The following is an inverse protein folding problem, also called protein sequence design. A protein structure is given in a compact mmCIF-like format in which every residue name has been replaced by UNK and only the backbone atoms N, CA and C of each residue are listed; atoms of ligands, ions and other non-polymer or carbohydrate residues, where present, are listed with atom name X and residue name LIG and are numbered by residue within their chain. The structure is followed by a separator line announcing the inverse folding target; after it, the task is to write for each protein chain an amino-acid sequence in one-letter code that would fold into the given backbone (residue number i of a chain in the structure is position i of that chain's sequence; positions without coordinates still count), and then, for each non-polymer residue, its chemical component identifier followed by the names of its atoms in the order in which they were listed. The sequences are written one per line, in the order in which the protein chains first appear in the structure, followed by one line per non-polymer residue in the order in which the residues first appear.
data_IF_084456037423
#
_entry.id   IF_084456037423
#
_cell.length_a   1.000
_cell.length_b   1.000
_cell.length_c   1.000
_cell.angle_alpha   90.00
_cell.angle_beta   90.00
_cell.angle_gamma   90.00
#
_symmetry.space_group_name_H-M   'P 1'
#
loop_
_entity.id
_entity.type
_entity.pdbx_description
1 polymer ?
#
# COMPACT_ATOMS: atom_id res chain seq x y z
N UNK A 1 14.40 17.93 7.92
CA UNK A 1 13.93 16.80 6.43
C UNK A 1 13.31 14.69 6.52
N UNK A 2 13.11 14.22 7.72
CA UNK A 2 13.17 12.61 7.38
C UNK A 2 11.35 12.90 8.16
N UNK A 3 11.21 14.18 8.28
CA UNK A 3 9.61 14.28 8.36
C UNK A 3 9.11 14.22 7.08
N UNK A 4 9.33 15.43 5.84
CA UNK A 4 8.97 15.04 5.01
C UNK A 4 9.06 13.90 4.08
N UNK A 5 10.67 13.39 3.93
CA UNK A 5 10.31 12.03 3.17
C UNK A 5 9.51 10.91 3.78
N UNK A 6 9.34 10.71 5.10
CA UNK A 6 8.51 9.92 5.71
C UNK A 6 7.00 10.39 5.46
N UNK A 7 6.47 11.68 4.85
CA UNK A 7 4.94 11.52 4.35
C UNK A 7 5.48 11.38 2.96
N UNK A 8 6.22 11.41 2.41
CA UNK A 8 6.10 11.27 1.35
C UNK A 8 5.87 9.59 0.72
N UNK A 9 6.71 8.98 1.87
CA UNK A 9 6.59 7.39 2.09
C UNK A 9 4.99 7.19 2.00
N UNK A 10 4.37 7.73 2.96
CA UNK A 10 3.30 7.63 3.25
C UNK A 10 2.41 7.91 2.16
N UNK A 11 2.21 9.08 1.42
CA UNK A 11 1.26 9.26 0.45
C UNK A 11 1.66 8.50 -0.66
N UNK A 12 2.63 7.98 -1.35
CA UNK A 12 3.43 6.79 -2.48
C UNK A 12 2.53 5.39 -1.88
N UNK A 13 2.57 5.38 -0.52
CA UNK A 13 1.73 3.77 0.00
C UNK A 13 0.54 3.64 0.15
N UNK A 14 -0.35 4.59 0.49
CA UNK A 14 -1.80 4.97 0.21
C UNK A 14 -2.07 4.99 -0.79
N UNK A 15 -1.48 5.61 -2.02
CA UNK A 15 -1.54 5.81 -3.24
C UNK A 15 -1.81 4.45 -3.89
N UNK A 16 -0.32 3.69 -3.97
CA UNK A 16 -0.77 2.40 -4.41
C UNK A 16 -1.89 1.54 -3.88
N UNK A 17 -2.17 1.67 -2.85
CA UNK A 17 -3.43 0.95 -1.76
C UNK A 17 -4.82 1.37 -2.52
N UNK A 18 -5.11 2.64 -2.65
CA UNK A 18 -6.21 2.89 -3.37
C UNK A 18 -6.13 2.96 -4.69
N UNK A 19 -5.08 2.75 -5.65
CA UNK A 19 -5.32 2.66 -6.82
C UNK A 19 -5.72 0.83 -7.10
N UNK A 20 -4.60 0.43 -6.29
CA UNK A 20 -5.30 -1.00 -6.57
C UNK A 20 -6.36 -1.45 -6.14
N UNK A 21 -7.40 -0.87 -4.75
CA UNK A 21 -8.29 -1.08 -4.55
C UNK A 21 -9.27 -0.37 -5.45
N UNK A 22 -9.48 0.43 -6.46
CA UNK A 22 -10.11 1.14 -7.26
C UNK A 22 -10.18 0.56 -8.58
N UNK A 23 -9.15 -0.22 -8.94
CA UNK A 23 -8.64 -1.22 -10.05
C UNK A 23 -10.04 -2.48 -9.78
N UNK A 24 -9.77 -3.12 -8.44
CA UNK A 24 -10.35 -4.09 -8.46
C UNK A 24 -11.43 -3.99 -7.83
N UNK A 25 -12.27 -2.89 -7.64
CA UNK A 25 -13.67 -2.75 -7.81
C UNK A 25 -14.39 -2.63 -9.35
N UNK A 26 -13.65 -2.23 -9.95
CA UNK A 26 -13.69 -2.13 -11.52
C UNK A 26 -13.75 -3.36 -12.41
N UNK A 27 -12.65 -4.33 -11.89
CA UNK A 27 -12.17 -5.63 -12.27
C UNK A 27 -13.79 -6.75 -11.76
N UNK A 28 -14.45 -7.06 -13.18
CA UNK A 28 -15.24 -8.01 -13.41
C UNK A 28 -15.14 -9.74 -13.56
N UNK A 29 -13.76 -9.49 -12.96
CA UNK A 29 -13.71 -11.61 -12.96
C UNK A 29 -14.04 -11.89 -11.40
N UNK A 30 -14.99 -12.97 -12.17
CA UNK A 30 -15.49 -14.06 -10.46
C UNK A 30 -13.99 -14.84 -10.14
N UNK A 31 -13.81 -14.47 -9.15
CA UNK A 31 -12.69 -15.25 -8.51
C UNK A 31 -12.84 -16.22 -7.88
N UNK A 32 -12.66 -17.28 -7.33
CA UNK A 32 -13.05 -18.61 -6.18
C UNK A 32 -13.08 -17.91 -4.77
N UNK A 33 -12.24 -17.01 -4.37
CA UNK A 33 -11.55 -16.38 -3.22
C UNK A 33 -12.66 -15.76 -2.83
N UNK A 34 -13.34 -16.02 -1.10
CA UNK A 34 -14.25 -15.44 -0.85
C UNK A 34 -13.92 -13.58 -0.51
N UNK A 35 -12.81 -13.30 -0.86
CA UNK A 35 -12.52 -11.95 -0.85
C UNK A 35 -12.14 -11.31 -2.45
N UNK A 36 -12.69 -10.52 -3.00
CA UNK A 36 -12.40 -10.02 -4.42
C UNK A 36 -11.58 -9.45 -4.54
N UNK A 37 -11.02 -8.78 -3.76
CA UNK A 37 -9.56 -8.16 -3.36
C UNK A 37 -8.37 -8.73 -3.40
N UNK A 38 -8.19 -10.18 -2.81
CA UNK A 38 -7.63 -10.87 -2.62
C UNK A 38 -7.43 -11.84 -3.68
N UNK A 39 -8.35 -12.21 -4.80
CA UNK A 39 -8.87 -12.72 -5.79
C UNK A 39 -8.19 -12.15 -6.90
N UNK A 40 -8.52 -10.73 -6.78
CA UNK A 40 -7.49 -9.50 -8.01
C UNK A 40 -6.15 -9.83 -7.76
N UNK A 41 -5.58 -9.50 -6.85
CA UNK A 41 -4.48 -9.57 -6.42
C UNK A 41 -3.33 -11.08 -6.81
N UNK A 42 -3.84 -11.76 -6.59
CA UNK A 42 -3.76 -13.72 -6.74
C UNK A 42 -3.37 -13.67 -8.19
N UNK A 43 -4.59 -13.28 -8.97
CA UNK A 43 -5.45 -13.95 -10.53
C UNK A 43 -3.85 -12.87 -11.36
N UNK A 44 -3.82 -11.53 -10.50
CA UNK A 44 -3.00 -10.79 -12.25
C UNK A 44 -1.40 -10.34 -10.87
N UNK A 45 -1.12 -11.64 -10.21
CA UNK A 45 0.42 -11.54 -9.53
C UNK A 45 0.76 -10.67 -8.91
N UNK A 46 -0.41 -9.33 -8.39
CA UNK A 46 0.04 -8.32 -7.86
C UNK A 46 0.74 -8.24 -6.18
N UNK A 47 0.84 -9.16 -5.87
CA UNK A 47 1.84 -9.33 -4.54
C UNK A 47 2.54 -8.29 -4.29
N UNK A 48 3.36 -8.18 -5.38
CA UNK A 48 5.06 -7.38 -5.32
C UNK A 48 4.34 -5.91 -4.71
N UNK A 49 3.39 -5.54 -5.24
CA UNK A 49 2.64 -4.06 -5.23
C UNK A 49 1.85 -3.70 -3.88
N UNK A 50 1.18 -5.38 -3.42
CA UNK A 50 0.54 -4.97 -2.37
C UNK A 50 1.84 -4.72 -1.23
N UNK A 51 2.28 -6.12 -1.37
CA UNK A 51 3.46 -6.10 -0.03
C UNK A 51 4.35 -4.91 -0.13
N UNK A 52 4.75 -4.19 -1.35
CA UNK A 52 5.57 -2.72 -1.54
C UNK A 52 5.05 -1.89 -0.68
N UNK A 53 3.48 -1.47 -1.23
CA UNK A 53 3.08 -0.37 -0.23
C UNK A 53 3.34 -0.77 1.26
N UNK A 54 2.89 -1.96 1.83
CA UNK A 54 2.48 -1.96 3.19
C UNK A 54 4.16 -1.78 3.42
N UNK A 55 5.27 -1.94 3.27
CA UNK A 55 6.93 -1.50 2.89
C UNK A 55 6.80 -0.26 3.96
N UNK A 56 6.75 0.40 2.54
CA UNK A 56 6.89 1.72 2.07
C UNK A 56 6.19 2.76 3.07
N UNK A 57 4.78 1.96 3.43
CA UNK A 57 4.24 2.91 4.71
C UNK A 57 4.65 3.17 6.00
N UNK A 58 5.01 1.27 6.27
CA UNK A 58 6.48 1.20 7.49
C UNK A 58 7.62 1.95 7.59
N UNK A 59 8.02 2.07 6.41
CA UNK A 59 9.25 2.81 6.08
C UNK A 59 8.40 4.65 6.65
N UNK A 60 7.51 5.01 6.12
CA UNK A 60 7.19 6.00 6.38
C UNK A 60 6.80 6.95 7.44
N UNK A 61 6.04 5.43 8.26
CA UNK A 61 5.65 5.30 9.77
C UNK A 61 7.09 5.35 10.60
N UNK A 62 8.13 5.03 10.61
CA UNK A 62 8.97 4.89 10.81
C UNK A 62 9.95 6.03 11.22
N UNK A 63 10.60 6.43 9.91
CA UNK A 63 10.87 7.95 9.59
C UNK A 63 10.14 9.05 10.59
N UNK A 64 8.70 8.97 10.65
CA UNK A 64 8.24 10.29 11.28
C UNK A 64 8.37 10.02 12.81
N UNK A 65 8.06 8.60 13.49
CA UNK A 65 8.52 8.73 14.53
C UNK A 65 9.72 8.74 14.81
N UNK A 66 10.89 8.49 14.50
CA UNK A 66 12.32 9.05 14.75
C UNK A 66 12.71 10.51 14.81
N UNK A 67 11.62 10.70 14.00
CA UNK A 67 12.15 12.79 14.20
C UNK A 67 11.19 12.85 15.22
N UNK A 68 10.17 12.62 15.76
CA UNK A 68 9.66 12.91 16.66
C UNK A 68 10.35 12.56 18.07
N UNK A 69 10.97 11.27 18.26
CA UNK A 69 11.50 10.75 19.25
C UNK A 69 12.85 11.77 19.43
N UNK A 70 13.52 12.72 18.35
CA UNK A 70 14.62 13.43 19.12
C UNK A 70 13.92 14.87 19.21
N UNK A 71 13.14 15.03 19.31
CA UNK A 71 12.44 16.08 20.42
C UNK A 71 12.26 15.64 21.83
#
# INVERSE_FOLDING_TARGET
MKKYLGTIFLIFGFLEIIVLSAISTFDRVMYEDTNHFIGFINNYGLWPFLIGSVIVLFCGVVLIVLEYSKK
#
